data_IF_005268439353
#
_entry.id   IF_005268439353
#
_cell.length_a   1.000
_cell.length_b   1.000
_cell.length_c   1.000
_cell.angle_alpha   90.00
_cell.angle_beta   90.00
_cell.angle_gamma   90.00
#
_symmetry.space_group_name_H-M   'P 1'
#
loop_
_entity.id
_entity.type
_entity.pdbx_description
1 polymer ?
#
# COMPACT_ATOMS: atom_id res chain seq x y z
N UNK A 1 -15.18 5.85 4.74
CA UNK A 1 -14.55 4.82 5.80
C UNK A 1 -15.10 3.16 5.45
N UNK A 2 -14.44 2.13 4.94
CA UNK A 2 -15.30 0.64 4.96
C UNK A 2 -14.21 0.04 5.80
N UNK A 3 -15.25 -0.75 6.50
CA UNK A 3 -14.42 -1.76 7.73
C UNK A 3 -14.39 -2.98 6.72
N UNK A 4 -13.99 -3.98 6.93
CA UNK A 4 -13.72 -5.98 6.96
C UNK A 4 -12.82 -6.25 7.76
N UNK A 5 -12.89 -7.47 7.85
CA UNK A 5 -12.02 -8.33 8.53
C UNK A 5 -11.26 -9.39 7.55
N UNK A 6 -10.17 -9.34 7.32
CA UNK A 6 -9.76 -10.00 6.37
C UNK A 6 -8.83 -11.49 8.06
N UNK A 7 -9.19 -12.68 7.86
CA UNK A 7 -9.08 -13.43 8.79
C UNK A 7 -9.07 -12.87 10.45
N UNK A 8 -8.05 -12.73 10.84
CA UNK A 8 -8.15 -11.89 12.14
C UNK A 8 -8.10 -10.61 12.48
N UNK A 9 -7.75 -9.68 11.29
CA UNK A 9 -7.09 -8.49 11.19
C UNK A 9 -8.32 -7.38 10.62
N UNK A 10 -8.32 -6.62 11.12
CA UNK A 10 -9.63 -5.28 10.79
C UNK A 10 -8.83 -4.50 10.00
N UNK A 11 -9.31 -4.59 8.96
CA UNK A 11 -8.85 -3.67 7.56
C UNK A 11 -9.97 -2.48 7.07
N UNK A 12 -9.44 -1.60 7.04
CA UNK A 12 -9.76 0.06 7.14
C UNK A 12 -9.30 0.46 5.92
N UNK A 13 -10.57 0.79 4.65
CA UNK A 13 -9.88 1.22 3.70
C UNK A 13 -10.86 2.66 3.65
N UNK A 14 -9.58 3.35 3.34
CA UNK A 14 -9.72 5.05 3.34
C UNK A 14 -9.69 6.17 2.22
N UNK A 15 -10.38 6.74 1.56
CA UNK A 15 -10.41 7.58 0.59
C UNK A 15 -9.46 9.08 1.13
N UNK A 16 -8.69 9.65 0.49
CA UNK A 16 -7.97 10.86 0.65
C UNK A 16 -6.59 10.83 1.86
N UNK A 17 -6.55 11.66 2.28
CA UNK A 17 -5.09 12.57 3.38
C UNK A 17 -6.19 11.83 4.61
N UNK A 18 -5.09 11.40 5.35
CA UNK A 18 -5.42 11.04 6.58
C UNK A 18 -3.84 11.09 7.44
N UNK A 19 -4.21 11.63 8.83
CA UNK A 19 -3.27 12.10 9.85
C UNK A 19 -2.51 10.62 10.50
N UNK A 20 -1.25 10.04 10.20
CA UNK A 20 -0.34 8.85 10.52
C UNK A 20 -0.29 8.70 11.67
N UNK A 21 -0.26 10.03 12.83
CA UNK A 21 0.41 10.18 13.98
C UNK A 21 -0.15 8.94 15.18
N UNK A 22 -1.13 7.65 14.62
CA UNK A 22 -2.18 7.10 15.59
C UNK A 22 -1.18 5.78 15.03
N UNK A 23 -0.31 5.79 14.08
CA UNK A 23 -0.30 4.20 13.55
C UNK A 23 1.53 4.10 13.59
N UNK A 24 1.29 2.79 14.34
CA UNK A 24 2.89 2.64 14.60
C UNK A 24 4.22 2.04 13.64
N UNK A 25 3.63 1.82 12.37
CA UNK A 25 3.85 1.84 10.90
C UNK A 25 3.30 2.24 9.86
N UNK A 26 4.08 2.97 9.17
CA UNK A 26 3.21 3.26 7.76
C UNK A 26 4.41 2.67 6.64
N UNK A 27 3.95 2.57 5.65
CA UNK A 27 4.53 2.31 4.09
C UNK A 27 4.01 3.20 3.32
N UNK A 28 4.53 4.08 2.51
CA UNK A 28 4.21 5.31 2.29
C UNK A 28 5.50 4.71 0.36
N UNK A 29 5.61 6.24 -0.19
CA UNK A 29 6.36 6.36 -0.97
C UNK A 29 7.38 7.14 -0.86
N UNK A 30 8.86 6.71 -1.64
CA UNK A 30 9.92 7.96 -1.02
C UNK A 30 10.05 8.76 -1.91
N UNK A 31 9.60 8.53 -2.80
CA UNK A 31 9.58 9.91 -4.08
C UNK A 31 8.29 10.01 -4.30
N UNK A 32 7.97 10.84 -4.90
CA UNK A 32 6.66 10.86 -6.03
C UNK A 32 6.72 11.81 -7.06
N UNK A 33 6.80 11.17 -8.24
CA UNK A 33 7.69 12.28 -9.18
C UNK A 33 6.01 13.62 -9.97
N UNK A 34 5.70 14.51 -9.54
CA UNK A 34 4.87 15.06 -9.96
C UNK A 34 5.88 15.83 -11.10
N UNK A 35 4.96 15.43 -12.72
CA UNK A 35 5.19 16.50 -13.57
C UNK A 35 5.39 15.10 -15.21
N UNK A 36 4.30 15.26 -15.94
CA UNK A 36 4.27 14.81 -17.36
C UNK A 36 5.56 15.77 -18.16
N UNK A 37 6.73 15.00 -18.25
CA UNK A 37 7.35 15.54 -19.19
C UNK A 37 6.32 15.55 -20.80
N UNK A 38 6.80 16.51 -21.83
CA UNK A 38 5.56 16.27 -22.97
C UNK A 38 6.16 15.53 -24.00
N UNK A 39 5.73 14.09 -23.89
CA UNK A 39 6.93 12.83 -24.83
C UNK A 39 7.40 12.03 -23.88
N UNK A 40 6.66 11.16 -23.49
CA UNK A 40 6.70 9.61 -22.81
C UNK A 40 8.28 9.23 -23.05
N UNK A 41 8.87 9.41 -21.91
CA UNK A 41 10.18 9.33 -21.53
C UNK A 41 11.04 9.54 -20.09
N UNK A 42 10.99 8.57 -19.31
CA UNK A 42 11.66 8.86 -17.65
C UNK A 42 13.21 9.04 -17.89
N UNK A 43 13.87 9.48 -18.47
CA UNK A 43 15.86 9.67 -17.95
C UNK A 43 15.43 11.20 -17.46
N UNK A 44 15.77 11.28 -16.70
CA UNK A 44 16.74 12.28 -15.71
C UNK A 44 16.31 13.60 -15.80
N UNK A 45 15.58 14.12 -16.38
CA UNK A 45 15.27 15.98 -15.90
C UNK A 45 14.34 16.27 -14.98
N UNK A 46 14.67 16.91 -13.96
CA UNK A 46 14.68 17.99 -13.58
C UNK A 46 13.23 18.06 -12.85
N UNK A 47 12.80 16.70 -12.35
CA UNK A 47 11.48 16.46 -11.82
C UNK A 47 11.30 16.95 -10.10
N UNK A 48 10.46 17.82 -10.05
CA UNK A 48 10.21 17.98 -8.68
C UNK A 48 9.61 16.60 -7.94
N UNK A 49 9.69 16.30 -7.34
CA UNK A 49 9.51 14.94 -6.21
C UNK A 49 8.90 15.70 -5.47
N UNK A 50 7.85 14.80 -4.53
CA UNK A 50 6.92 15.11 -3.88
C UNK A 50 7.38 14.07 -2.53
N UNK A 51 7.87 13.80 -0.93
CA UNK A 51 7.85 12.96 -0.41
C UNK A 51 6.32 12.98 0.91
N UNK A 52 6.10 11.92 0.87
CA UNK A 52 4.45 11.57 2.11
C UNK A 52 5.05 12.03 2.78
N UNK A 53 4.59 13.18 3.90
CA UNK A 53 4.91 13.36 5.00
C UNK A 53 4.40 12.20 6.02
N UNK A 54 5.08 12.77 7.08
CA UNK A 54 5.06 11.34 8.04
C UNK A 54 5.25 11.40 9.46
N UNK A 55 3.91 11.65 10.18
CA UNK A 55 4.21 11.64 11.86
C UNK A 55 4.01 10.61 12.26
N UNK A 56 4.09 8.51 11.72
CA UNK A 56 4.30 7.81 12.36
C UNK A 56 5.78 7.74 13.16
N UNK A 57 5.85 6.75 13.79
CA UNK A 57 6.92 6.32 14.46
C UNK A 57 8.17 5.52 13.17
N UNK A 58 7.42 4.82 12.59
CA UNK A 58 8.13 4.02 11.62
C UNK A 58 7.89 4.10 10.05
N UNK A 59 8.61 4.28 9.39
CA UNK A 59 8.18 4.40 7.90
C UNK A 59 9.00 3.72 7.24
N UNK A 60 8.14 2.97 6.80
CA UNK A 60 8.96 1.70 5.17
C UNK A 60 8.38 2.53 4.15
N UNK A 61 9.40 2.30 3.04
CA UNK A 61 9.13 2.89 1.75
C UNK A 61 8.85 1.75 0.48
N UNK A 62 7.91 1.91 -0.57
CA UNK A 62 7.45 1.42 -1.60
C UNK A 62 8.52 1.04 -2.07
N UNK A 63 9.09 0.50 -2.33
CA UNK A 63 9.93 -0.09 -3.62
C UNK A 63 9.75 1.16 -5.39
N UNK A 64 10.60 1.44 -5.22
CA UNK A 64 10.51 2.45 -6.99
C UNK A 64 9.86 0.77 -7.90
N UNK A 65 8.92 1.25 -8.92
CA UNK A 65 8.12 0.07 -9.44
C UNK A 65 7.25 1.43 -10.35
N UNK A 66 7.30 0.60 -11.65
CA UNK A 66 6.55 1.21 -13.26
C UNK A 66 5.96 0.27 -13.76
N UNK A 67 5.02 0.48 -14.88
CA UNK A 67 4.67 -0.05 -15.50
C UNK A 67 4.76 -0.97 -16.24
N UNK A 68 5.81 -0.68 -16.74
CA UNK A 68 7.25 -1.33 -17.70
C UNK A 68 7.89 -2.70 -16.69
N UNK A 69 7.85 -2.86 -15.70
CA UNK A 69 8.19 -4.04 -14.70
C UNK A 69 7.51 -4.98 -14.92
N UNK A 70 8.16 -6.27 -15.65
CA UNK A 70 7.52 -7.32 -15.47
C UNK A 70 6.94 -8.34 -14.52
N UNK A 71 7.84 -8.17 -12.93
CA UNK A 71 7.76 -8.87 -11.55
C UNK A 71 7.06 -7.64 -10.43
N UNK A 72 6.30 -6.32 -11.30
CA UNK A 72 5.93 -5.05 -10.63
C UNK A 72 4.91 -6.25 -9.16
N UNK A 73 3.80 -7.10 -10.07
CA UNK A 73 2.51 -7.66 -9.03
C UNK A 73 3.93 -8.17 -7.66
N UNK A 74 4.55 -8.82 -7.72
CA UNK A 74 5.34 -10.07 -7.30
C UNK A 74 6.05 -8.93 -6.41
N UNK A 75 6.87 -7.78 -6.80
CA UNK A 75 7.60 -6.85 -5.99
C UNK A 75 6.42 -6.16 -4.78
N UNK A 76 5.03 -5.74 -5.46
CA UNK A 76 4.13 -5.11 -4.34
C UNK A 76 3.86 -5.77 -3.31
N UNK A 77 3.27 -7.29 -3.57
CA UNK A 77 3.51 -8.59 -2.78
C UNK A 77 4.49 -8.65 -1.56
N UNK A 78 5.83 -8.61 -2.75
CA UNK A 78 7.16 -8.77 -1.23
C UNK A 78 6.89 -7.76 -0.15
N UNK A 79 7.25 -6.45 -0.84
CA UNK A 79 7.00 -4.99 -0.20
C UNK A 79 5.78 -5.39 1.01
N UNK A 80 4.57 -5.47 0.71
CA UNK A 80 3.58 -5.48 1.61
C UNK A 80 3.86 -6.50 2.70
N UNK A 81 4.31 -7.81 2.63
CA UNK A 81 4.81 -8.58 3.33
C UNK A 81 5.70 -8.71 4.15
N UNK A 82 6.77 -8.14 3.28
CA UNK A 82 8.04 -7.61 4.59
C UNK A 82 7.56 -6.59 5.23
N UNK A 83 6.62 -5.30 4.66
CA UNK A 83 6.28 -4.54 5.87
C UNK A 83 5.28 -5.32 6.89
N UNK A 84 4.53 -5.87 6.55
CA UNK A 84 3.74 -7.12 7.68
C UNK A 84 4.70 -7.47 8.67
N UNK A 85 6.11 -8.16 8.42
CA UNK A 85 6.74 -8.93 9.16
C UNK A 85 7.74 -7.84 9.32
N UNK A 86 7.97 -6.61 9.35
CA UNK A 86 8.24 -5.37 9.82
C UNK A 86 7.61 -5.51 10.86
N UNK A 87 6.33 -4.94 10.95
CA UNK A 87 5.29 -4.28 11.79
C UNK A 87 5.45 -5.41 13.20
N UNK A 88 5.82 -6.98 13.25
CA UNK A 88 6.19 -7.56 14.21
C UNK A 88 7.42 -7.23 15.20
N UNK A 89 8.59 -6.94 14.45
CA UNK A 89 9.78 -6.43 14.54
C UNK A 89 9.97 -5.46 16.01
N UNK A 90 8.92 -4.30 15.26
CA UNK A 90 8.72 -3.46 15.90
C UNK A 90 7.38 -3.28 17.15
N UNK A 91 6.80 -4.55 17.30
CA UNK A 91 5.45 -4.28 18.14
C UNK A 91 4.75 -3.68 17.60
N UNK A 92 4.28 -3.82 16.58
CA UNK A 92 3.66 -2.87 16.00
C UNK A 92 1.75 -2.89 16.38
N UNK A 93 0.60 -2.80 16.44
CA UNK A 93 -0.50 -3.01 16.60
C UNK A 93 -1.40 -2.43 15.64
N UNK A 94 -1.24 -1.26 15.10
CA UNK A 94 -1.75 -0.72 13.74
C UNK A 94 -0.69 -0.01 12.78
N UNK A 95 -0.88 -0.61 11.41
CA UNK A 95 -0.28 0.36 10.61
C UNK A 95 -1.01 0.65 9.49
N UNK A 96 -0.51 1.59 8.45
CA UNK A 96 -0.93 1.76 7.24
C UNK A 96 -0.51 1.63 6.07
N UNK A 97 -1.09 1.39 4.79
CA UNK A 97 -0.58 1.17 3.67
C UNK A 97 -0.95 2.71 3.00
N UNK A 98 -0.13 3.14 2.28
CA UNK A 98 -0.42 4.70 1.48
C UNK A 98 -0.04 4.49 0.50
N UNK A 99 -1.35 4.32 -0.50
CA UNK A 99 -1.07 3.81 -1.88
C UNK A 99 -0.79 4.72 -2.99
N UNK A 100 -0.67 6.52 -2.93
CA UNK A 100 -0.59 7.40 -3.60
C UNK A 100 0.24 7.19 -4.32
N UNK A 101 1.25 6.87 -4.40
CA UNK A 101 2.73 6.78 -4.97
C UNK A 101 2.98 5.70 -5.79
N UNK A 102 2.21 4.50 -5.69
CA UNK A 102 2.03 3.59 -6.45
C UNK A 102 0.96 4.00 -7.76
N UNK A 103 -0.28 4.68 -7.97
CA UNK A 103 -0.98 5.50 -8.38
C UNK A 103 -0.47 6.28 -9.16
N UNK A 104 0.55 7.22 -8.54
CA UNK A 104 1.34 8.08 -9.26
C UNK A 104 2.45 7.80 -10.33
N UNK A 105 3.05 6.26 -10.60
CA UNK A 105 3.30 5.02 -11.00
C UNK A 105 2.75 4.39 -12.20
N UNK A 106 1.56 4.78 -12.36
CA UNK A 106 0.38 4.69 -12.93
C UNK A 106 0.50 3.00 -13.06
N UNK A 107 0.33 2.34 -11.79
CA UNK A 107 0.11 1.25 -11.54
C UNK A 107 -1.09 0.97 -11.72
N UNK A 108 -1.86 -0.28 -11.98
CA UNK A 108 -3.23 -0.16 -12.18
C UNK A 108 -3.75 -0.82 -10.60
N UNK A 109 -4.93 0.01 -10.09
CA UNK A 109 -5.48 -0.07 -9.38
C UNK A 109 -5.69 -1.45 -9.05
N UNK A 110 -6.03 -2.20 -9.25
CA UNK A 110 -6.45 -3.44 -9.05
C UNK A 110 -5.03 -4.57 -9.12
N UNK A 111 -4.51 -4.56 -9.21
CA UNK A 111 -3.09 -4.94 -8.86
C UNK A 111 -2.16 -5.03 -7.78
N UNK A 112 -2.60 -3.56 -7.22
CA UNK A 112 -2.07 -2.79 -5.80
C UNK A 112 -3.03 -3.55 -5.34
N UNK A 113 -4.40 -3.41 -5.39
CA UNK A 113 -5.22 -3.54 -4.30
C UNK A 113 -5.09 -5.52 -3.87
N UNK A 114 -4.84 -6.17 -5.29
CA UNK A 114 -4.90 -7.80 -4.75
C UNK A 114 -3.86 -8.54 -4.33
N UNK A 115 -2.34 -7.74 -4.80
CA UNK A 115 -1.33 -8.40 -4.04
C UNK A 115 -0.97 -7.41 -2.55
N UNK A 116 -1.44 -6.36 -1.80
CA UNK A 116 -1.86 -6.00 -0.96
C UNK A 116 -2.77 -6.53 -0.20
N UNK A 117 -3.72 -7.10 -0.41
CA UNK A 117 -4.99 -7.60 0.23
C UNK A 117 -4.40 -9.41 0.48
N UNK A 118 -4.07 -9.46 -0.87
CA UNK A 118 -3.00 -11.37 -0.64
C UNK A 118 -1.99 -11.21 0.56
N UNK A 119 -1.22 -10.25 0.13
CA UNK A 119 -0.55 -10.30 1.63
C UNK A 119 -0.82 -10.24 2.44
N UNK A 120 -1.87 -9.08 3.06
CA UNK A 120 -2.59 -9.38 4.19
C UNK A 120 -3.56 -10.58 4.69
N UNK A 121 -4.08 -11.29 3.79
CA UNK A 121 -4.41 -12.35 4.14
C UNK A 121 -3.68 -13.63 4.46
N UNK A 122 -2.43 -13.57 3.80
CA UNK A 122 -1.79 -14.84 3.91
C UNK A 122 -0.76 -14.04 5.46
N UNK A 123 -0.31 -13.27 5.64
CA UNK A 123 0.00 -13.31 6.69
C UNK A 123 -0.92 -13.01 8.17
N UNK A 124 -2.27 -12.82 8.27
CA UNK A 124 -3.37 -13.07 8.98
C UNK A 124 -3.38 -14.32 9.60
N UNK A 125 -2.89 -15.27 8.71
CA UNK A 125 -2.50 -16.63 9.07
C UNK A 125 -2.17 -16.95 10.34
N UNK A 126 -1.12 -16.10 10.50
CA UNK A 126 0.12 -16.31 11.66
C UNK A 126 -0.41 -15.23 12.98
N UNK A 127 0.56 -15.86 14.00
CA UNK A 127 0.14 -15.55 15.54
C UNK A 127 0.59 -13.79 15.09
N UNK A 128 0.08 -12.96 15.76
CA UNK A 128 0.63 -11.06 15.32
C UNK A 128 -0.21 -10.51 16.38
N UNK A 129 0.21 -9.79 16.76
CA UNK A 129 0.26 -8.39 17.21
C UNK A 129 -1.19 -7.47 16.67
N UNK A 130 -0.43 -7.37 15.30
CA UNK A 130 -1.01 -6.39 14.64
C UNK A 130 -2.92 -6.81 14.33
N UNK A 131 -3.37 -5.80 14.74
CA UNK A 131 -4.96 -6.05 15.13
C UNK A 131 -5.67 -5.27 13.43
N UNK A 132 -5.12 -3.91 13.42
CA UNK A 132 -5.55 -3.03 13.03
C UNK A 132 -4.40 -2.71 11.26
N UNK A 133 -4.93 -3.22 9.87
CA UNK A 133 -4.50 -2.60 9.24
C UNK A 133 -5.24 -1.16 8.34
N UNK A 134 -4.69 -0.26 7.80
CA UNK A 134 -5.64 1.23 7.27
C UNK A 134 -4.87 1.47 6.04
N UNK A 135 -5.66 1.14 4.68
CA UNK A 135 -5.43 1.28 3.63
C UNK A 135 -6.06 2.71 3.25
N UNK A 136 -4.77 3.63 3.00
CA UNK A 136 -5.09 5.16 2.28
C UNK A 136 -5.16 4.99 0.86
N UNK A 137 -6.12 4.62 0.14
CA UNK A 137 -5.91 5.17 -1.26
C UNK A 137 -6.48 6.89 -1.70
N UNK A 138 -6.08 7.16 -2.56
CA UNK A 138 -5.86 8.27 -3.60
C UNK A 138 -7.59 8.84 -4.35
N UNK A 139 -7.99 8.22 -4.97
CA UNK A 139 -8.88 7.58 -5.97
C UNK A 139 -10.47 6.65 -5.63
N UNK A 140 -11.06 7.33 -5.98
CA UNK A 140 -12.46 6.07 -5.80
C UNK A 140 -11.92 4.88 -6.50
N UNK A 141 -11.15 4.39 -7.55
CA UNK A 141 -10.94 3.65 -8.42
C UNK A 141 -10.20 2.59 -7.71
N UNK A 142 -9.02 3.33 -6.69
CA UNK A 142 -8.65 2.64 -5.98
C UNK A 142 -9.26 2.11 -4.73
N UNK A 143 -10.23 2.72 -3.82
CA UNK A 143 -11.59 1.95 -3.31
C UNK A 143 -12.09 1.05 -3.44
N UNK A 144 -12.90 1.28 -4.94
CA UNK A 144 -13.51 0.09 -5.40
C UNK A 144 -12.54 -1.03 -5.74
N UNK A 145 -11.51 -1.23 -6.25
CA UNK A 145 -10.23 -1.92 -6.24
C UNK A 145 -9.91 -2.79 -4.57
N UNK A 146 -9.71 -2.06 -3.70
CA UNK A 146 -9.61 -3.00 -2.30
C UNK A 146 -10.83 -2.77 -2.04
N UNK A 147 -12.32 -2.74 -2.33
CA UNK A 147 -13.57 -3.07 -1.55
C UNK A 147 -13.57 -4.56 -2.58
N UNK A 148 -13.63 -4.54 -3.66
CA UNK A 148 -13.24 -5.63 -4.20
C UNK A 148 -12.79 -6.38 -3.69
N UNK A 149 -11.15 -6.56 -4.08
CA UNK A 149 -10.02 -7.43 -3.57
C UNK A 149 -10.50 -8.04 -2.09
N UNK A 150 -10.55 -7.09 -1.02
CA UNK A 150 -10.98 -7.70 0.18
C UNK A 150 -12.48 -8.96 0.52
N UNK A 151 -13.35 -8.08 -0.66
CA UNK A 151 -14.35 -9.39 -0.66
C UNK A 151 -14.25 -10.33 -1.11
N UNK A 152 -13.43 -10.78 -2.25
CA UNK A 152 -13.26 -11.69 -2.72
C UNK A 152 -11.86 -12.46 -2.76
N UNK A 153 -10.89 -11.95 -1.37
CA UNK A 153 -9.99 -12.56 -1.27
C UNK A 153 -9.66 -13.96 -1.23
N UNK A 154 -11.12 -15.16 -0.88
CA UNK A 154 -10.66 -16.56 -1.49
C UNK A 154 -10.83 -16.78 -2.42
N UNK A 155 -11.20 -15.95 -3.39
CA UNK A 155 -11.02 -16.29 -5.26
C UNK A 155 -9.40 -15.86 -5.78
N UNK A 156 -9.20 -14.47 -4.77
CA UNK A 156 -7.54 -14.00 -5.16
C UNK A 156 -6.47 -14.86 -4.53
N UNK A 157 -6.70 -15.31 -3.41
CA UNK A 157 -5.57 -16.25 -2.33
C UNK A 157 -5.72 -17.42 -2.97
N UNK A 158 -6.58 -18.08 -3.61
CA UNK A 158 -6.24 -19.62 -4.53
C UNK A 158 -5.17 -19.59 -5.31
#
# INVERSE_FOLDING_TARGET
MVQHTVGCIGVSVILGQIDDSELDLVVKAQDIPLGITPGGGTVGGFGITIKEASRADNVIHWPTITIENPGRRSAIYKAASDALDSAEKVQATRMGFFTMGLEVARLPSWEIAEEIVKAINDYSKKESLLNKIMVVVSSPTQMSSFQYAITNISIISD
#
